data_IF_939435200168
#
_entry.id   IF_939435200168
#
_cell.length_a   1.000
_cell.length_b   1.000
_cell.length_c   1.000
_cell.angle_alpha   90.00
_cell.angle_beta   90.00
_cell.angle_gamma   90.00
#
_symmetry.space_group_name_H-M   'P 1'
#
loop_
_entity.id
_entity.type
_entity.pdbx_description
1 polymer ?
#
# COMPACT_ATOMS: atom_id res chain seq x y z
N UNK A 1 24.51 -8.84 -5.24
CA UNK A 1 23.16 -8.20 -4.13
C UNK A 1 21.83 -8.04 -5.63
N UNK A 2 21.52 -9.26 -5.02
CA UNK A 2 20.01 -9.82 -5.57
C UNK A 2 19.00 -9.67 -5.15
N UNK A 3 18.18 -8.75 -4.53
CA UNK A 3 17.12 -8.36 -3.92
C UNK A 3 15.69 -9.29 -4.53
N UNK A 4 15.81 -10.20 -3.78
CA UNK A 4 14.28 -11.06 -4.28
C UNK A 4 12.83 -10.55 -3.48
N UNK A 5 12.87 -9.78 -4.43
CA UNK A 5 11.29 -8.70 -4.41
C UNK A 5 10.33 -9.55 -4.55
N UNK A 6 9.75 -10.62 -3.78
CA UNK A 6 8.07 -10.42 -3.83
C UNK A 6 7.79 -11.43 -3.38
N UNK A 7 8.05 -12.03 -1.08
CA UNK A 7 7.31 -12.70 -0.80
C UNK A 7 5.66 -12.34 -0.02
N UNK A 8 5.50 -10.81 -0.14
CA UNK A 8 4.50 -10.10 0.56
C UNK A 8 3.19 -9.84 0.22
N UNK A 9 3.42 -10.15 -1.87
CA UNK A 9 2.13 -10.02 -2.29
C UNK A 9 1.22 -11.53 -2.84
N UNK A 10 1.92 -12.57 -2.39
CA UNK A 10 1.48 -13.87 -1.94
C UNK A 10 -0.12 -13.85 -1.24
N UNK A 11 -0.83 -13.63 -1.92
CA UNK A 11 -2.15 -13.54 -1.34
C UNK A 11 -3.17 -12.20 -1.62
N UNK A 12 -2.64 -11.20 -1.70
CA UNK A 12 -3.14 -9.93 -1.79
C UNK A 12 -4.05 -9.78 -2.98
N UNK A 13 -5.20 -9.77 -2.77
CA UNK A 13 -6.26 -9.12 -4.01
C UNK A 13 -6.29 -8.40 -4.59
N UNK A 14 -5.84 -7.37 -3.31
CA UNK A 14 -6.09 -5.64 -3.39
C UNK A 14 -4.81 -5.30 -3.27
N UNK A 15 -4.60 -3.70 -3.48
CA UNK A 15 -3.40 -2.82 -3.25
C UNK A 15 -4.41 -1.54 -3.62
N UNK A 16 -3.82 -0.68 -2.49
CA UNK A 16 -4.74 0.83 -1.88
C UNK A 16 -3.01 1.87 -2.54
N UNK A 17 -3.08 2.31 -3.70
CA UNK A 17 -2.19 3.45 -3.47
C UNK A 17 -2.24 4.52 -3.03
N UNK A 18 -1.49 5.28 -1.88
CA UNK A 18 -2.30 6.74 -1.06
C UNK A 18 -0.36 7.34 -1.26
N UNK A 19 -0.94 8.96 -1.64
CA UNK A 19 -0.45 10.13 -2.13
C UNK A 19 0.66 10.40 -0.44
N UNK A 20 1.72 10.09 0.11
CA UNK A 20 2.20 10.33 1.33
C UNK A 20 2.08 11.63 1.66
N UNK A 21 1.55 12.81 1.07
CA UNK A 21 1.79 13.87 1.20
C UNK A 21 0.02 14.27 1.98
N UNK A 22 -0.81 13.26 1.70
CA UNK A 22 -2.23 13.47 1.95
C UNK A 22 -2.65 13.02 3.07
N UNK A 23 -2.70 13.94 4.03
CA UNK A 23 -2.77 13.20 5.50
C UNK A 23 -4.33 12.68 5.65
N UNK A 24 -5.41 13.49 4.99
CA UNK A 24 -6.48 13.81 4.80
C UNK A 24 -7.32 12.40 4.30
N UNK A 25 -6.22 11.64 2.77
CA UNK A 25 -6.75 10.71 2.64
C UNK A 25 -5.44 9.29 3.15
N UNK A 26 -4.45 9.60 3.74
CA UNK A 26 -4.43 8.40 4.68
C UNK A 26 -4.92 8.30 6.23
N UNK A 27 -5.56 9.14 6.72
CA UNK A 27 -6.88 9.11 7.96
C UNK A 27 -7.96 8.36 7.34
N UNK A 28 -7.99 7.87 5.83
CA UNK A 28 -9.19 7.19 5.71
C UNK A 28 -9.00 5.28 4.94
N UNK A 29 -7.41 5.27 5.25
CA UNK A 29 -7.18 4.00 4.53
C UNK A 29 -7.27 2.71 5.10
N UNK A 30 -7.67 2.64 6.69
CA UNK A 30 -8.14 1.67 7.62
C UNK A 30 -9.90 1.42 7.37
N UNK A 31 -10.38 2.20 6.28
CA UNK A 31 -11.58 1.92 6.00
C UNK A 31 -11.91 1.16 4.69
N UNK A 32 -10.63 1.05 3.65
CA UNK A 32 -11.07 0.85 2.59
C UNK A 32 -10.73 -0.47 1.73
N UNK A 33 -10.69 -1.01 2.77
CA UNK A 33 -11.14 -2.81 2.88
C UNK A 33 -10.02 -3.32 1.41
N UNK A 34 -8.68 -2.77 1.23
CA UNK A 34 -7.78 -3.05 0.39
C UNK A 34 -7.08 -4.03 1.24
N UNK A 35 -6.32 -5.16 0.61
CA UNK A 35 -5.68 -6.66 1.47
C UNK A 35 -3.99 -5.71 1.80
N UNK A 36 -3.70 -4.91 1.00
CA UNK A 36 -2.46 -3.77 1.33
C UNK A 36 -2.72 -2.43 0.98
N UNK A 37 -1.55 -1.41 1.07
CA UNK A 37 -1.64 -0.22 1.23
C UNK A 37 -0.03 0.11 0.95
N UNK A 38 -0.14 0.77 -0.08
CA UNK A 38 1.41 1.20 -0.46
C UNK A 38 1.10 2.98 -0.10
N UNK A 39 1.84 3.44 0.46
CA UNK A 39 1.85 4.95 0.68
C UNK A 39 3.25 5.47 -0.65
N UNK A 40 2.70 6.50 -1.02
CA UNK A 40 3.18 6.55 -2.26
C UNK A 40 4.51 7.88 -1.97
N UNK A 41 5.75 7.81 -2.13
CA UNK A 41 7.08 8.93 -1.59
C UNK A 41 7.84 9.74 -2.54
N UNK A 42 6.83 9.49 -3.90
CA UNK A 42 7.38 10.16 -5.01
C UNK A 42 7.36 11.68 -5.19
#
# INVERSE_FOLDING_TARGET
MTGTGTKAAAGLRSLLFVPGGRADMIAKVGRAGADGVVLDLE
#
